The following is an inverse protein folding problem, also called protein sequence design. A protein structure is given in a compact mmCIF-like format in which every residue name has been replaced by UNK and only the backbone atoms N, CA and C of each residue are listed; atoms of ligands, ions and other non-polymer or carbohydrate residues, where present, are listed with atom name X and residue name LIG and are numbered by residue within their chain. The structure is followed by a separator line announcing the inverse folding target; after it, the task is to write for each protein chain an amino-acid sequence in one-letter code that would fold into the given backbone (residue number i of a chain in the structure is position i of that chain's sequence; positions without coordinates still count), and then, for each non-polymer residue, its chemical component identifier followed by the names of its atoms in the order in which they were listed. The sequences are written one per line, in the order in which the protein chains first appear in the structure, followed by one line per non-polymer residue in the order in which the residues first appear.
data_IF_619500724439
#
_entry.id   IF_619500724439
#
_cell.length_a   1.000
_cell.length_b   1.000
_cell.length_c   1.000
_cell.angle_alpha   90.00
_cell.angle_beta   90.00
_cell.angle_gamma   90.00
#
_symmetry.space_group_name_H-M   'P 1'
#
loop_
_entity.id
_entity.type
_entity.pdbx_description
1 polymer ?
#
# COMPACT_ATOMS: atom_id res chain seq x y z
N UNK A 1 39.64 30.74 8.54
CA UNK A 1 39.85 30.45 6.98
C UNK A 1 39.18 28.04 6.69
N UNK A 2 39.27 27.78 8.07
CA UNK A 2 38.57 26.35 8.00
C UNK A 2 36.95 25.95 7.66
N UNK A 3 36.39 27.25 8.81
CA UNK A 3 34.68 27.39 8.52
C UNK A 3 34.03 27.00 7.24
N UNK A 4 34.88 27.78 6.19
CA UNK A 4 34.34 28.01 4.59
C UNK A 4 34.78 26.08 4.33
N UNK A 5 35.79 25.32 4.84
CA UNK A 5 35.65 24.07 4.34
C UNK A 5 34.95 23.15 5.16
N UNK A 6 34.21 23.39 6.01
CA UNK A 6 33.47 22.73 6.58
C UNK A 6 31.74 23.13 6.09
N UNK A 7 31.41 24.10 5.65
CA UNK A 7 30.79 24.26 4.94
C UNK A 7 30.53 23.88 3.47
N UNK A 8 31.61 23.74 3.10
CA UNK A 8 31.70 23.00 1.45
C UNK A 8 31.35 21.61 1.43
N UNK A 9 32.31 20.95 2.88
CA UNK A 9 31.90 19.27 3.05
C UNK A 9 30.67 19.26 3.42
N UNK A 10 29.42 20.13 4.40
CA UNK A 10 28.50 19.71 4.40
C UNK A 10 27.51 19.45 3.24
N UNK A 11 28.04 20.90 2.46
CA UNK A 11 26.82 20.92 1.13
C UNK A 11 27.43 19.68 -0.04
N UNK A 12 29.29 19.29 -0.18
CA UNK A 12 29.33 18.39 -0.95
C UNK A 12 28.19 16.99 -0.64
N UNK A 13 28.57 16.47 0.95
CA UNK A 13 27.52 15.44 1.70
C UNK A 13 25.81 15.55 1.38
N UNK A 14 25.35 16.53 1.39
CA UNK A 14 23.55 16.66 1.59
C UNK A 14 24.23 16.57 -0.38
N UNK A 15 24.70 17.30 -1.36
CA UNK A 15 24.70 16.48 -2.84
C UNK A 15 24.62 15.25 -3.02
N UNK A 16 25.74 13.92 -2.18
CA UNK A 16 25.75 12.75 -2.61
C UNK A 16 24.21 12.30 -1.95
N UNK A 17 23.83 12.85 -1.04
CA UNK A 17 22.69 12.25 -0.33
C UNK A 17 21.54 12.50 -1.30
N UNK A 18 21.11 13.38 -1.80
CA UNK A 18 20.11 13.72 -3.07
C UNK A 18 20.19 12.61 -4.05
N UNK A 19 21.49 12.56 -4.50
CA UNK A 19 22.01 11.92 -5.55
C UNK A 19 21.73 10.30 -5.66
N UNK A 20 21.90 9.91 -4.52
CA UNK A 20 21.28 8.53 -3.83
C UNK A 20 19.92 8.06 -3.75
N UNK A 21 19.22 9.24 -3.18
CA UNK A 21 18.09 9.40 -2.95
C UNK A 21 17.40 9.30 -4.44
N UNK A 22 17.51 10.17 -5.73
CA UNK A 22 16.86 10.63 -7.12
C UNK A 22 17.23 8.68 -7.87
N UNK A 23 18.84 8.58 -7.33
CA UNK A 23 18.99 6.98 -7.69
C UNK A 23 17.58 6.25 -7.32
N UNK A 24 17.47 5.62 -6.18
CA UNK A 24 16.42 4.95 -5.58
C UNK A 24 15.15 5.48 -5.94
N UNK A 25 14.98 6.45 -6.20
CA UNK A 25 13.41 6.73 -6.67
C UNK A 25 13.24 6.19 -8.32
N UNK A 26 14.37 6.81 -8.81
CA UNK A 26 14.48 6.23 -10.20
C UNK A 26 14.40 4.42 -10.39
N UNK A 27 15.43 3.68 -9.80
CA UNK A 27 14.97 2.04 -9.77
C UNK A 27 14.01 1.77 -9.14
N UNK A 28 13.01 2.60 -8.10
CA UNK A 28 11.69 2.01 -8.03
C UNK A 28 10.68 2.46 -8.96
N UNK A 29 10.89 3.06 -9.91
CA UNK A 29 10.08 3.76 -10.68
C UNK A 29 10.38 2.78 -11.45
N UNK A 30 11.36 2.08 -11.93
CA UNK A 30 11.62 1.33 -13.33
C UNK A 30 10.99 0.15 -12.96
N UNK A 31 11.33 -0.08 -11.37
CA UNK A 31 10.64 -1.94 -11.02
C UNK A 31 9.40 -1.80 -11.05
N UNK A 32 8.72 -0.52 -10.16
CA UNK A 32 7.36 -0.01 -9.65
C UNK A 32 6.21 -0.17 -10.65
N UNK A 33 6.87 0.28 -11.83
CA UNK A 33 6.16 1.07 -12.95
C UNK A 33 5.19 -0.04 -13.64
N UNK A 34 6.34 -1.12 -14.37
CA UNK A 34 5.99 -1.82 -15.12
C UNK A 34 4.65 -3.00 -14.14
N UNK A 35 5.50 -3.04 -12.80
CA UNK A 35 4.24 -3.81 -11.81
C UNK A 35 3.25 -3.26 -11.97
N UNK A 36 3.28 -2.18 -11.59
CA UNK A 36 1.82 -1.23 -11.00
C UNK A 36 1.04 -1.53 -12.64
N UNK A 37 1.74 -1.30 -14.14
CA UNK A 37 0.95 -1.09 -15.24
C UNK A 37 -0.01 -2.40 -15.30
N UNK A 38 1.54 -3.93 -15.08
CA UNK A 38 0.44 -5.32 -15.19
C UNK A 38 -0.83 -5.00 -14.49
N UNK A 39 -0.82 -4.68 -13.34
CA UNK A 39 -1.35 -4.99 -12.11
C UNK A 39 -2.84 -4.62 -12.56
N UNK A 40 -2.57 -2.82 -13.25
CA UNK A 40 -3.99 -2.28 -13.70
C UNK A 40 -4.43 -3.14 -15.00
N UNK A 41 -3.56 -3.45 -15.66
CA UNK A 41 -4.26 -4.65 -16.68
C UNK A 41 -4.82 -5.65 -16.74
N UNK A 42 -4.17 -5.99 -15.72
CA UNK A 42 -4.81 -7.45 -14.73
C UNK A 42 -6.14 -7.25 -14.34
N UNK A 43 -5.89 -6.02 -13.29
CA UNK A 43 -7.60 -5.86 -12.99
C UNK A 43 -8.34 -5.18 -13.75
N UNK A 44 -8.27 -4.70 -14.66
CA UNK A 44 -9.04 -4.12 -15.58
C UNK A 44 -9.44 -5.36 -16.50
N UNK A 45 -9.02 -6.62 -16.91
CA UNK A 45 -8.96 -7.48 -17.56
C UNK A 45 -9.92 -8.44 -16.74
N UNK A 46 -9.57 -8.60 -15.44
CA UNK A 46 -10.97 -9.12 -14.80
C UNK A 46 -11.57 -9.02 -14.02
N UNK A 47 -11.83 -7.55 -14.02
CA UNK A 47 -12.83 -6.74 -14.12
C UNK A 47 -14.10 -7.00 -15.13
N UNK A 48 -13.40 -6.48 -16.23
CA UNK A 48 -14.58 -7.04 -17.65
C UNK A 48 -14.45 -8.21 -17.60
N UNK A 49 -13.99 -9.31 -17.71
CA UNK A 49 -14.38 -10.61 -17.82
C UNK A 49 -15.28 -10.91 -16.11
N UNK A 50 -15.09 -10.53 -14.72
CA UNK A 50 -16.10 -10.37 -13.97
C UNK A 50 -17.69 -10.17 -14.49
N UNK A 51 -17.53 -8.40 -15.16
CA UNK A 51 -18.83 -8.10 -15.87
C UNK A 51 -19.17 -9.03 -16.87
N UNK A 52 -18.68 -9.91 -17.89
CA UNK A 52 -19.39 -10.31 -19.02
C UNK A 52 -19.40 -11.74 -18.37
N UNK A 53 -19.10 -12.34 -17.62
CA UNK A 53 -19.15 -13.48 -16.82
C UNK A 53 -20.20 -13.80 -16.22
N UNK A 54 -20.58 -12.43 -15.47
CA UNK A 54 -21.98 -12.54 -14.63
C UNK A 54 -23.39 -11.65 -15.65
N UNK A 55 -22.92 -11.40 -16.73
CA UNK A 55 -24.04 -10.86 -18.03
C UNK A 55 -24.12 -12.62 -18.53
N UNK A 56 -23.40 -13.40 -18.98
CA UNK A 56 -23.48 -14.93 -19.48
C UNK A 56 -24.20 -15.44 -18.47
N UNK A 57 -23.49 -15.65 -17.28
CA UNK A 57 -24.70 -16.37 -16.02
C UNK A 57 -25.92 -16.20 -15.69
N UNK A 58 -26.39 -14.90 -16.19
CA UNK A 58 -27.44 -14.57 -16.13
C UNK A 58 -28.39 -15.06 -16.89
N UNK A 59 -28.08 -15.48 -18.25
CA UNK A 59 -28.53 -15.94 -19.74
C UNK A 59 -28.41 -17.08 -19.56
N UNK A 60 -27.60 -17.83 -19.32
CA UNK A 60 -27.65 -19.46 -18.63
C UNK A 60 -28.62 -19.69 -17.40
N UNK A 61 -28.55 -19.10 -16.59
CA UNK A 61 -30.03 -19.31 -15.74
C UNK A 61 -31.05 -19.07 -15.92
N UNK A 62 -31.38 -17.51 -17.03
CA UNK A 62 -32.75 -18.17 -18.10
C UNK A 62 -32.91 -18.94 -18.82
N UNK A 63 -31.87 -19.49 -19.80
CA UNK A 63 -32.03 -20.67 -20.62
C UNK A 63 -32.23 -22.10 -19.86
N UNK A 64 -31.71 -22.13 -18.30
CA UNK A 64 -32.18 -23.10 -17.25
C UNK A 64 -33.04 -22.97 -16.95
N UNK A 65 -33.84 -22.16 -16.91
CA UNK A 65 -35.25 -21.51 -16.53
C UNK A 65 -36.36 -22.04 -17.80
N UNK A 66 -35.59 -21.83 -18.55
CA UNK A 66 -36.90 -21.81 -19.94
C UNK A 66 -36.89 -23.58 -20.19
N UNK A 67 -35.15 -24.00 -20.59
CA UNK A 67 -35.10 -25.69 -20.22
C UNK A 67 -36.21 -26.92 -19.13
N UNK A 68 -36.48 -26.07 -18.46
CA UNK A 68 -36.79 -26.42 -17.15
C UNK A 68 -38.56 -26.58 -17.61
N UNK A 69 -38.76 -25.04 -17.68
CA UNK A 69 -40.34 -25.07 -18.73
C UNK A 69 -40.72 -25.93 -19.66
N UNK A 70 -39.64 -26.33 -20.66
CA UNK A 70 -40.01 -27.08 -21.72
C UNK A 70 -40.27 -28.72 -21.36
N UNK A 71 -39.65 -29.13 -20.14
CA UNK A 71 -40.37 -30.40 -19.71
C UNK A 71 -42.12 -29.98 -19.21
N UNK A 72 -42.77 -29.14 -19.67
CA UNK A 72 -44.05 -29.14 -19.03
C UNK A 72 -44.00 -28.43 -17.67
N UNK A 73 -43.06 -27.87 -17.04
CA UNK A 73 -43.39 -26.99 -15.98
C UNK A 73 -43.95 -25.81 -16.34
N UNK A 74 -44.75 -25.28 -15.35
CA UNK A 74 -45.31 -23.51 -16.22
C UNK A 74 -44.23 -22.80 -15.26
N UNK A 75 -43.64 -21.46 -16.60
CA UNK A 75 -42.83 -20.84 -16.05
C UNK A 75 -42.07 -20.47 -14.93
N UNK A 76 -43.62 -19.91 -14.09
CA UNK A 76 -43.47 -19.11 -12.23
C UNK A 76 -42.31 -20.44 -11.62
N UNK A 77 -42.89 -21.84 -11.63
CA UNK A 77 -42.23 -22.71 -10.55
C UNK A 77 -40.51 -23.09 -11.37
N UNK A 78 -40.42 -23.08 -12.77
CA UNK A 78 -39.14 -23.37 -13.43
C UNK A 78 -38.20 -22.16 -12.88
N UNK A 79 -38.85 -20.84 -12.72
CA UNK A 79 -37.72 -20.08 -12.39
C UNK A 79 -37.54 -20.17 -10.90
N UNK A 80 -38.61 -20.25 -10.12
CA UNK A 80 -38.58 -20.53 -8.73
C UNK A 80 -37.50 -21.54 -8.45
N UNK A 81 -37.29 -22.97 -9.21
CA UNK A 81 -36.29 -24.33 -8.86
C UNK A 81 -34.77 -23.48 -8.97
N UNK A 82 -34.72 -22.99 -10.21
CA UNK A 82 -33.15 -22.35 -10.83
C UNK A 82 -33.20 -21.22 -9.34
N UNK A 83 -33.91 -20.55 -9.14
CA UNK A 83 -33.26 -19.38 -7.81
C UNK A 83 -33.55 -20.14 -6.84
N UNK A 84 -33.76 -21.19 -6.47
CA UNK A 84 -33.99 -21.58 -4.97
C UNK A 84 -32.38 -21.97 -5.13
N UNK A 85 -31.83 -23.29 -6.33
CA UNK A 85 -30.56 -23.59 -6.66
C UNK A 85 -29.62 -22.47 -6.51
N UNK A 86 -29.84 -21.08 -6.87
CA UNK A 86 -28.96 -20.50 -6.82
C UNK A 86 -28.47 -19.50 -5.72
N UNK A 87 -29.82 -19.81 -4.45
CA UNK A 87 -29.68 -19.18 -3.55
C UNK A 87 -28.84 -20.16 -2.21
N UNK A 88 -29.16 -21.59 -2.45
CA UNK A 88 -28.02 -22.65 -2.28
C UNK A 88 -26.48 -22.57 -2.25
N UNK A 89 -26.38 -22.46 -3.37
CA UNK A 89 -24.93 -22.17 -4.00
C UNK A 89 -24.28 -20.47 -2.72
N UNK A 90 -24.73 -19.75 -3.38
CA UNK A 90 -24.58 -18.62 -2.46
C UNK A 90 -24.34 -18.53 -1.72
N UNK A 91 -25.58 -19.30 -0.63
CA UNK A 91 -25.51 -19.76 0.91
C UNK A 91 -23.73 -20.30 1.56
N UNK A 92 -23.95 -21.42 0.79
CA UNK A 92 -21.90 -22.04 0.39
C UNK A 92 -21.12 -21.34 0.24
N UNK A 93 -20.71 -20.48 -0.91
CA UNK A 93 -19.97 -19.60 -0.72
C UNK A 93 -19.99 -18.43 -0.24
N UNK A 94 -20.94 -17.79 0.56
CA UNK A 94 -20.92 -16.82 1.46
C UNK A 94 -20.60 -17.69 2.75
N UNK A 95 -20.68 -18.86 3.49
CA UNK A 95 -20.57 -19.33 4.35
C UNK A 95 -18.88 -19.64 4.63
N UNK A 96 -18.06 -19.87 3.14
CA UNK A 96 -16.63 -20.35 2.33
C UNK A 96 -15.53 -18.95 2.98
N UNK A 97 -17.03 -18.08 2.34
CA UNK A 97 -16.53 -16.44 2.07
C UNK A 97 -15.81 -15.49 3.34
N UNK A 98 -17.04 -15.78 4.36
CA UNK A 98 -17.43 -15.42 5.51
C UNK A 98 -16.25 -16.12 6.31
N UNK A 99 -16.57 -17.33 6.37
CA UNK A 99 -15.14 -17.85 7.36
C UNK A 99 -13.90 -17.80 6.94
N UNK A 100 -12.99 -17.02 5.77
CA UNK A 100 -11.95 -17.03 5.16
C UNK A 100 -11.90 -15.56 6.12
N UNK A 101 -12.66 -14.70 5.28
CA UNK A 101 -12.59 -12.96 6.35
C UNK A 101 -12.47 -13.09 7.48
N UNK A 102 -12.95 -14.13 7.76
CA UNK A 102 -12.61 -14.03 9.58
C UNK A 102 -11.57 -14.76 9.97
N UNK A 103 -10.45 -15.29 9.18
CA UNK A 103 -9.64 -15.65 9.56
C UNK A 103 -8.25 -14.57 8.96
N UNK A 104 -8.89 -13.05 8.52
CA UNK A 104 -8.02 -12.57 8.13
C UNK A 104 -7.59 -11.70 9.64
N UNK A 105 -6.11 -12.04 10.11
CA UNK A 105 -6.13 -10.91 11.27
C UNK A 105 -5.43 -9.44 10.71
N UNK A 106 -5.36 -8.60 10.96
CA UNK A 106 -4.62 -7.43 11.02
C UNK A 106 -3.41 -7.48 11.11
N UNK A 107 -2.76 -6.86 10.18
CA UNK A 107 -0.85 -7.05 10.19
C UNK A 107 -0.28 -6.33 11.33
N UNK A 108 -0.42 -6.73 12.24
CA UNK A 108 -0.30 -6.16 13.77
C UNK A 108 1.41 -5.58 13.49
N UNK A 109 2.45 -6.16 13.35
CA UNK A 109 3.75 -6.07 13.01
C UNK A 109 4.03 -4.63 11.62
N UNK A 110 3.36 -4.66 10.38
CA UNK A 110 3.68 -3.92 10.26
C UNK A 110 2.80 -2.76 10.55
N UNK A 111 1.45 -2.27 11.11
CA UNK A 111 1.24 -1.24 11.77
C UNK A 111 1.79 -1.22 13.08
N UNK A 112 2.74 -1.65 13.86
CA UNK A 112 3.25 -1.36 14.95
C UNK A 112 4.64 -0.91 14.56
N UNK A 113 5.09 -1.44 13.40
CA UNK A 113 6.56 -0.72 13.15
C UNK A 113 6.18 0.47 12.13
N UNK A 114 4.96 0.86 11.76
CA UNK A 114 4.61 2.02 11.00
C UNK A 114 4.36 3.22 12.03
N UNK A 115 3.56 2.62 13.53
CA UNK A 115 3.73 3.42 14.12
C UNK A 115 5.05 4.25 15.16
N UNK A 116 5.80 2.85 15.24
CA UNK A 116 7.12 3.35 15.76
C UNK A 116 8.07 4.05 15.05
N UNK A 117 8.16 3.77 13.57
CA UNK A 117 8.93 5.23 12.43
C UNK A 117 7.88 5.89 12.67
N UNK A 118 6.91 6.47 12.83
CA UNK A 118 6.13 7.88 13.01
C UNK A 118 6.56 8.63 14.15
N UNK A 119 7.06 7.90 15.73
CA UNK A 119 6.95 8.47 16.66
C UNK A 119 8.98 8.96 16.37
N UNK A 120 9.84 8.02 16.33
CA UNK A 120 10.82 8.40 15.55
C UNK A 120 11.33 9.61 14.89
N UNK A 121 10.97 9.75 13.85
CA UNK A 121 10.80 10.71 13.17
C UNK A 121 10.30 11.72 13.96
N UNK A 122 9.38 11.72 14.39
CA UNK A 122 9.07 13.09 14.85
C UNK A 122 9.67 13.74 16.10
N UNK A 123 10.56 12.50 16.96
CA UNK A 123 11.76 12.96 17.89
C UNK A 123 12.77 13.29 17.10
N UNK A 124 13.40 13.10 16.17
CA UNK A 124 14.28 13.94 15.41
C UNK A 124 14.15 14.83 14.99
N UNK A 125 13.02 15.19 14.23
CA UNK A 125 12.52 16.74 14.01
C UNK A 125 12.91 17.27 15.26
N UNK A 126 11.80 16.57 16.46
CA UNK A 126 12.09 17.82 17.38
C UNK A 126 13.68 18.12 17.89
N UNK A 127 14.38 17.21 17.86
CA UNK A 127 15.90 17.86 18.29
C UNK A 127 16.54 18.31 17.48
N UNK A 128 16.53 17.97 15.94
CA UNK A 128 16.99 19.09 14.82
C UNK A 128 16.98 20.58 14.90
N UNK A 129 14.96 20.75 15.37
CA UNK A 129 14.29 21.87 15.79
C UNK A 129 14.94 22.75 16.90
N UNK A 130 15.17 22.17 17.80
CA UNK A 130 15.79 22.23 19.42
C UNK A 130 17.36 23.05 19.27
N UNK A 131 17.80 21.72 18.86
CA UNK A 131 19.40 22.31 18.13
C UNK A 131 19.66 23.47 17.54
N UNK A 132 19.02 23.36 16.72
CA UNK A 132 19.10 24.68 15.50
C UNK A 132 18.98 26.02 16.04
N UNK A 133 18.18 26.00 17.11
CA UNK A 133 17.10 27.24 18.00
C UNK A 133 18.06 27.86 18.86
N UNK A 134 19.35 26.86 19.87
CA UNK A 134 19.79 27.00 20.60
C UNK A 134 20.47 27.87 20.46
N UNK A 135 21.07 28.93 21.51
CA UNK A 135 22.22 30.16 21.21
C UNK A 135 23.12 29.78 21.12
N UNK A 136 24.34 29.54 19.81
CA UNK A 136 25.12 29.11 19.73
C UNK A 136 26.37 29.81 20.91
N UNK A 137 26.39 29.07 22.06
CA UNK A 137 27.41 29.08 22.91
C UNK A 137 29.08 28.95 22.55
N UNK A 138 29.37 30.06 21.52
CA UNK A 138 30.77 30.18 21.51
C UNK A 138 31.90 29.80 22.35
N UNK A 139 32.51 28.55 22.12
CA UNK A 139 33.68 28.28 22.92
C UNK A 139 34.68 29.29 22.90
N UNK A 140 34.76 30.01 24.03
CA UNK A 140 35.91 30.88 23.96
C UNK A 140 36.98 29.51 24.08
N UNK A 141 37.97 29.55 23.12
CA UNK A 141 38.84 28.66 23.04
C UNK A 141 40.05 29.92 23.76
N UNK A 142 40.05 29.40 25.51
CA UNK A 142 40.92 29.85 26.26
C UNK A 142 42.13 29.76 25.52
N UNK A 143 42.97 30.78 25.20
CA UNK A 143 44.18 31.06 25.18
C UNK A 143 44.90 30.83 26.04
N UNK A 144 45.22 29.74 26.38
CA UNK A 144 46.37 29.36 27.55
C UNK A 144 47.83 29.33 27.02
N UNK A 145 48.10 31.25 26.60
CA UNK A 145 50.29 31.65 26.63
C UNK A 145 50.66 31.38 27.53
N UNK A 146 49.72 31.40 29.20
CA UNK A 146 50.76 31.70 30.13
C UNK A 146 51.11 30.93 30.77
N UNK A 147 51.19 28.88 31.38
CA UNK A 147 51.56 28.17 31.68
C UNK A 147 52.98 27.45 31.53
N UNK A 148 53.27 28.36 30.58
CA UNK A 148 55.21 27.89 30.04
C UNK A 148 56.28 28.81 30.39
N UNK A 149 56.27 29.43 32.00
CA UNK A 149 57.19 29.74 32.53
C UNK A 149 57.80 29.27 33.36
#
# INVERSE_FOLDING_TARGET
MADRKVADLIKDIRGDAQLLVNDQVELAKSELAPAAKNAGIGGGLFGAAGYFGINAGTLIFVAAALGLAALGLPYWAAFLIVAAVLLIIAGILGAIGYSRIKKVKPPEKTIANGKALVTELQAAVSRATAAATAPRIEGTVANDKKALR
#
